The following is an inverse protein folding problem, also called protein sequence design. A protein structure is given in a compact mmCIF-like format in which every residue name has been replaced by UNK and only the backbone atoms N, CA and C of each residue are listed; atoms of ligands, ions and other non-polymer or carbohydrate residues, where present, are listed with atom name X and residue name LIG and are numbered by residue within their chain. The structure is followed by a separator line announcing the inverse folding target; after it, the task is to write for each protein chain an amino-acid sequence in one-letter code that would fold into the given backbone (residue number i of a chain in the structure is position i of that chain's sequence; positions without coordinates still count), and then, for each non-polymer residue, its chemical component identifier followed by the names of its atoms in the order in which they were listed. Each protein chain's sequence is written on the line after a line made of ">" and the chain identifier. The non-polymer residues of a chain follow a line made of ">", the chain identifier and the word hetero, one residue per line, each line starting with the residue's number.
data_IF_528581506026
#
_entry.id   IF_528581506026
#
_cell.length_a   1.000
_cell.length_b   1.000
_cell.length_c   1.000
_cell.angle_alpha   90.00
_cell.angle_beta   90.00
_cell.angle_gamma   90.00
#
_symmetry.space_group_name_H-M   'P 1'
#
loop_
_entity.id
_entity.type
_entity.pdbx_description
1 polymer ?
#
# COMPACT_ATOMS: atom_id res chain seq x y z
N UNK A 1 9.06 -1.55 -16.05
CA UNK A 1 8.02 -1.20 -15.10
C UNK A 1 8.15 -0.57 -13.85
N UNK A 2 7.76 0.30 -13.28
CA UNK A 2 7.98 0.75 -11.82
C UNK A 2 5.88 1.08 -11.37
N UNK A 3 6.09 0.50 -10.31
CA UNK A 3 5.22 0.37 -9.54
C UNK A 3 4.88 1.31 -8.04
N UNK A 4 4.01 1.99 -8.18
CA UNK A 4 4.16 2.97 -6.90
C UNK A 4 2.45 2.21 -6.04
N UNK A 5 2.43 2.18 -4.77
CA UNK A 5 1.47 1.74 -4.38
C UNK A 5 0.72 3.06 -3.08
N UNK A 6 0.01 3.27 -3.04
CA UNK A 6 -0.39 4.24 -2.24
C UNK A 6 -2.04 3.55 -1.39
N UNK A 7 -1.63 2.69 -0.57
CA UNK A 7 -2.12 2.01 0.26
C UNK A 7 -3.55 2.60 1.19
N UNK A 8 -4.74 2.21 1.54
CA UNK A 8 -5.74 2.26 3.00
C UNK A 8 -6.02 0.94 3.32
N UNK A 9 -6.87 1.31 4.37
CA UNK A 9 -7.66 -0.10 5.40
C UNK A 9 -8.26 -0.78 4.28
N UNK A 10 -7.60 -1.74 3.60
CA UNK A 10 -8.26 -3.17 2.68
C UNK A 10 -7.97 -2.86 1.52
N UNK A 11 -7.78 -1.52 1.28
CA UNK A 11 -7.18 -1.25 -0.11
C UNK A 11 -5.96 -0.84 -0.99
N UNK A 12 -5.74 -0.76 -1.95
CA UNK A 12 -4.61 0.43 -2.61
C UNK A 12 -4.71 0.84 -4.10
N UNK A 13 -4.67 2.45 -4.21
CA UNK A 13 -4.16 2.60 -5.59
C UNK A 13 -3.11 1.88 -6.41
N UNK A 14 -2.76 1.27 -7.18
CA UNK A 14 -1.52 1.01 -7.51
C UNK A 14 -1.39 1.93 -9.24
N UNK A 15 -0.05 2.62 -9.58
CA UNK A 15 -0.29 3.51 -10.52
C UNK A 15 1.48 2.70 -11.02
N UNK A 16 0.83 1.91 -11.99
CA UNK A 16 2.39 1.46 -12.91
C UNK A 16 3.14 2.55 -14.25
N UNK A 17 4.15 2.82 -13.97
CA UNK A 17 4.57 3.18 -14.90
C UNK A 17 6.01 2.67 -15.70
N UNK A 18 5.91 3.62 -16.99
CA UNK A 18 7.79 3.13 -17.45
C UNK A 18 9.19 3.98 -17.01
N UNK A 19 10.15 3.99 -17.40
CA UNK A 19 11.04 4.64 -16.67
C UNK A 19 11.29 6.23 -16.98
N UNK A 20 10.56 6.71 -17.85
CA UNK A 20 10.63 7.76 -18.79
C UNK A 20 8.94 8.86 -17.94
N UNK A 21 8.83 7.79 -16.69
CA UNK A 21 7.39 8.19 -15.85
C UNK A 21 6.59 8.28 -16.43
N UNK A 22 6.06 7.26 -18.25
CA UNK A 22 4.77 7.72 -18.30
C UNK A 22 3.81 6.70 -17.44
N UNK A 23 2.41 6.84 -17.56
CA UNK A 23 1.59 5.93 -16.79
C UNK A 23 1.15 5.31 -17.87
N UNK A 24 1.27 3.81 -17.39
CA UNK A 24 0.39 2.82 -18.37
C UNK A 24 -0.32 2.00 -17.61
N UNK A 25 -0.85 1.68 -16.54
CA UNK A 25 -1.45 1.22 -15.67
C UNK A 25 -1.99 1.86 -14.18
N UNK A 26 -3.27 2.24 -14.13
CA UNK A 26 -3.56 2.57 -12.50
C UNK A 26 -5.17 2.03 -12.18
N UNK A 27 -5.21 1.37 -11.05
CA UNK A 27 -6.49 0.34 -10.98
C UNK A 27 -6.64 1.03 -9.25
N UNK A 28 -7.21 0.91 -8.63
CA UNK A 28 -7.89 0.35 -7.53
C UNK A 28 -7.36 -1.44 -7.56
N UNK A 29 -6.53 -1.40 -6.23
CA UNK A 29 -7.10 -3.16 -6.04
C UNK A 29 -7.51 -3.52 -4.44
N UNK A 30 -8.63 -4.13 -4.18
CA UNK A 30 -8.76 -4.63 -3.12
C UNK A 30 -7.59 -5.42 -2.58
N UNK A 31 -7.29 -5.41 -1.14
CA UNK A 31 -6.25 -6.03 -0.35
C UNK A 31 -6.94 -7.56 0.71
N UNK A 32 -8.11 -7.24 0.89
CA UNK A 32 -8.69 -8.15 1.63
C UNK A 32 -10.01 -8.77 0.89
N UNK A 33 -10.57 -9.95 1.42
CA UNK A 33 -11.50 -10.84 0.67
C UNK A 33 -12.72 -10.12 1.34
N UNK A 34 -13.83 -10.19 0.42
CA UNK A 34 -15.09 -9.60 1.22
C UNK A 34 -15.37 -10.47 2.60
N UNK A 35 -16.35 -9.78 3.69
CA UNK A 35 -16.18 -10.34 4.93
C UNK A 35 -15.25 -10.18 6.00
N UNK A 36 -14.13 -9.65 5.64
CA UNK A 36 -13.10 -9.97 6.70
C UNK A 36 -13.10 -8.85 7.33
N UNK A 37 -12.57 -7.90 8.81
CA UNK A 37 -12.32 -6.69 9.29
C UNK A 37 -11.09 -6.42 8.21
N UNK A 38 -10.81 -4.92 7.96
CA UNK A 38 -10.07 -3.85 7.20
C UNK A 38 -8.90 -3.32 8.57
N UNK A 39 -9.13 -3.06 9.57
CA UNK A 39 -8.12 -2.82 10.78
C UNK A 39 -8.66 -3.98 11.82
N UNK A 40 -8.35 -5.19 11.74
CA UNK A 40 -8.76 -6.25 13.01
C UNK A 40 -7.57 -5.20 14.31
N UNK A 41 -6.39 -4.82 13.89
CA UNK A 41 -5.89 -4.82 15.55
C UNK A 41 -6.54 -3.59 15.65
N UNK A 42 -6.64 -2.14 15.16
CA UNK A 42 -7.46 -0.96 15.14
C UNK A 42 -8.60 -0.95 15.92
N UNK A 43 -9.40 -2.03 14.84
CA UNK A 43 -10.90 -1.67 15.58
C UNK A 43 -11.20 -2.80 16.44
N UNK A 44 -11.00 -4.32 15.99
CA UNK A 44 -11.35 -5.48 17.20
C UNK A 44 -10.33 -5.61 18.31
N UNK A 45 -9.10 -4.85 18.07
CA UNK A 45 -7.88 -5.02 19.06
C UNK A 45 -7.99 -4.26 20.06
N UNK A 46 -8.09 -2.87 19.44
CA UNK A 46 -7.66 -1.49 19.95
C UNK A 46 -8.32 -1.45 21.37
N UNK A 47 -8.02 0.03 21.93
CA UNK A 47 -8.33 0.54 23.11
C UNK A 47 -9.54 1.12 22.94
N UNK A 48 -9.98 1.92 21.93
CA UNK A 48 -10.81 2.72 21.25
C UNK A 48 -12.25 2.15 21.42
N UNK A 49 -13.17 2.13 22.30
CA UNK A 49 -14.57 1.48 21.98
C UNK A 49 -15.48 2.24 20.59
N UNK A 50 -14.83 3.34 20.42
CA UNK A 50 -15.60 3.63 19.57
C UNK A 50 -16.09 3.61 18.02
N UNK A 51 -14.60 2.20 17.75
CA UNK A 51 -14.49 1.30 16.48
C UNK A 51 -14.79 0.28 16.88
N UNK A 52 -15.12 -0.76 17.82
CA UNK A 52 -15.12 -1.84 18.18
C UNK A 52 -16.64 -1.99 18.07
N UNK A 53 -17.31 -2.83 17.67
CA UNK A 53 -18.47 -3.77 17.75
C UNK A 53 -18.82 -4.76 18.75
N UNK A 54 -17.91 -4.99 19.85
CA UNK A 54 -17.90 -5.85 20.77
C UNK A 54 -17.33 -5.53 21.58
N UNK A 55 -17.40 -6.89 22.50
CA UNK A 55 -16.27 -6.97 23.64
C UNK A 55 -14.80 -7.28 22.99
N UNK A 56 -13.71 -6.32 23.82
CA UNK A 56 -12.42 -6.23 22.80
C UNK A 56 -11.90 -8.44 22.52
N UNK A 57 -11.12 -8.48 21.57
CA UNK A 57 -10.69 -10.17 21.83
C UNK A 57 -9.76 -10.14 22.70
N UNK A 58 -9.65 -11.29 22.99
CA UNK A 58 -8.03 -11.81 23.40
C UNK A 58 -7.28 -11.94 22.58
N UNK A 59 -6.00 -11.55 23.02
CA UNK A 59 -4.81 -11.55 22.19
C UNK A 59 -4.50 -12.93 21.38
N UNK A 60 -5.33 -13.62 22.02
CA UNK A 60 -5.24 -15.05 21.11
C UNK A 60 -6.20 -15.18 19.90
N UNK A 61 -7.43 -14.89 20.40
CA UNK A 61 -8.30 -14.62 19.43
C UNK A 61 -8.21 -13.47 18.50
N UNK A 62 -7.31 -12.16 18.75
CA UNK A 62 -7.11 -11.24 17.69
C UNK A 62 -5.81 -11.63 17.16
N UNK A 63 -4.88 -12.54 17.75
CA UNK A 63 -3.64 -13.25 16.87
C UNK A 63 -4.26 -14.18 15.65
N UNK A 64 -5.32 -14.87 16.02
CA UNK A 64 -6.05 -15.90 14.98
C UNK A 64 -6.66 -14.81 14.03
N UNK A 65 -7.58 -14.25 13.89
CA UNK A 65 -8.18 -13.34 13.18
C UNK A 65 -6.83 -12.55 12.09
N UNK A 66 -5.81 -12.20 13.17
CA UNK A 66 -4.63 -11.11 12.14
C UNK A 66 -4.00 -11.95 11.35
N UNK A 67 -3.69 -13.53 11.79
CA UNK A 67 -3.38 -14.36 10.63
C UNK A 67 -4.50 -14.39 9.36
N UNK A 68 -5.74 -14.80 9.90
CA UNK A 68 -6.87 -14.83 8.85
C UNK A 68 -6.56 -13.80 7.74
N UNK A 69 -6.81 -12.96 8.49
CA UNK A 69 -6.48 -11.54 7.28
C UNK A 69 -5.67 -11.47 7.02
N UNK A 70 -4.07 -11.81 7.54
CA UNK A 70 -2.83 -11.65 6.71
C UNK A 70 -3.20 -12.86 5.61
N UNK A 71 -3.35 -13.51 5.77
CA UNK A 71 -4.01 -15.18 4.46
C UNK A 71 -4.53 -14.51 3.03
N UNK A 72 -5.85 -13.43 4.18
CA UNK A 72 -6.49 -13.67 2.60
C UNK A 72 -5.77 -11.98 2.02
N UNK A 73 -5.09 -11.15 2.34
CA UNK A 73 -3.77 -10.47 1.77
C UNK A 73 -3.33 -11.08 0.57
N UNK A 74 -2.31 -11.88 1.30
CA UNK A 74 -1.41 -12.21 0.58
C UNK A 74 -2.25 -12.92 -0.48
N UNK A 75 -3.44 -13.76 -0.56
CA UNK A 75 -3.99 -14.03 -1.88
C UNK A 75 -4.63 -13.05 -2.42
N UNK A 76 -5.38 -12.06 -2.43
CA UNK A 76 -5.70 -11.23 -2.99
C UNK A 76 -4.88 -9.87 -3.63
N UNK A 77 -3.65 -9.78 -2.96
CA UNK A 77 -3.02 -8.54 -3.75
C UNK A 77 -1.89 -9.89 -4.62
N UNK A 78 -1.71 -10.82 -3.84
CA UNK A 78 -0.91 -11.77 -5.06
C UNK A 78 -1.62 -11.91 -6.55
N UNK A 79 -3.21 -12.27 -6.64
CA UNK A 79 -3.78 -12.09 -7.78
C UNK A 79 -3.58 -11.06 -8.29
N UNK A 80 -4.06 -9.82 -7.82
CA UNK A 80 -4.13 -8.45 -8.41
C UNK A 80 -2.72 -8.39 -9.11
N UNK A 81 -2.00 -8.38 -8.27
CA UNK A 81 -0.34 -7.85 -9.09
C UNK A 81 0.01 -9.39 -10.22
N UNK A 82 -0.35 -10.15 -9.56
CA UNK A 82 -0.48 -11.22 -11.41
C UNK A 82 -1.03 -10.53 -12.54
N UNK A 83 -2.23 -10.46 -12.12
CA UNK A 83 -3.15 -9.81 -13.29
C UNK A 83 -2.70 -8.10 -13.86
N UNK A 84 -1.90 -7.51 -12.86
CA UNK A 84 -1.59 -6.51 -13.27
C UNK A 84 -0.21 -6.86 -14.09
N UNK A 85 0.66 -7.29 -13.50
CA UNK A 85 1.95 -7.83 -14.09
C UNK A 85 1.70 -8.42 -15.78
N UNK A 86 0.50 -9.18 -15.69
CA UNK A 86 0.51 -10.38 -17.25
C UNK A 86 -0.25 -9.04 -18.28
N UNK A 87 -0.69 -7.61 -18.10
CA UNK A 87 -1.54 -6.55 -19.01
C UNK A 87 0.09 -5.50 -19.19
N UNK A 88 1.14 -5.21 -18.50
CA UNK A 88 1.55 -4.36 -18.57
C UNK A 88 2.57 -4.92 -19.75
N UNK A 89 2.95 -3.62 -20.84
CA UNK A 89 4.04 -4.56 -22.33
C UNK A 89 5.22 -4.83 -21.67
N UNK A 90 5.67 -4.51 -20.20
CA UNK A 90 6.89 -4.89 -20.01
C UNK A 90 7.08 -4.96 -18.44
N UNK A 91 8.31 -6.20 -18.21
CA UNK A 91 8.74 -6.61 -17.01
C UNK A 91 8.35 -5.36 -15.99
N UNK A 92 7.90 -5.99 -14.45
CA UNK A 92 7.54 -4.74 -13.65
C UNK A 92 8.99 -5.55 -12.73
N UNK A 93 9.67 -4.28 -12.35
CA UNK A 93 11.16 -4.66 -11.80
C UNK A 93 11.17 -3.77 -10.56
N UNK A 94 10.18 -3.25 -10.10
CA UNK A 94 10.17 -2.50 -8.23
C UNK A 94 8.76 -2.34 -8.36
N UNK A 95 8.95 -2.10 -7.42
CA UNK A 95 7.68 -1.87 -6.19
C UNK A 95 7.74 -1.14 -5.18
N UNK A 96 7.61 0.54 -5.39
CA UNK A 96 7.42 1.44 -4.48
C UNK A 96 6.34 1.72 -2.99
N UNK A 97 6.73 1.41 -1.88
CA UNK A 97 5.92 1.18 -0.29
C UNK A 97 6.14 2.48 0.79
N UNK A 98 4.92 2.60 1.30
CA UNK A 98 4.91 3.81 1.90
C UNK A 98 5.84 3.08 3.62
N UNK A 99 6.89 3.86 3.47
CA UNK A 99 7.75 3.29 4.73
C UNK A 99 7.10 3.21 6.05
N UNK A 100 7.57 2.51 6.88
CA UNK A 100 7.48 1.94 8.38
C UNK A 100 8.44 1.87 9.06
N UNK A 101 8.44 2.24 10.22
CA UNK A 101 9.65 1.96 11.26
C UNK A 101 10.22 0.31 10.98
N UNK A 102 11.75 0.25 11.49
CA UNK A 102 12.10 -1.28 11.23
C UNK A 102 12.16 -1.73 12.33
N UNK A 103 11.97 -1.11 13.15
CA UNK A 103 11.24 -1.83 14.83
C UNK A 103 9.79 -1.90 15.16
N UNK A 104 9.32 -1.77 14.27
CA UNK A 104 7.41 -2.00 14.58
C UNK A 104 7.36 -3.28 14.94
N UNK A 105 6.44 -3.28 16.50
CA UNK A 105 6.65 -4.21 17.11
C UNK A 105 5.84 -5.19 16.42
N UNK A 106 6.08 -6.80 16.54
CA UNK A 106 5.43 -7.94 15.86
C UNK A 106 4.56 -8.73 17.06
N UNK A 107 4.59 -8.48 18.38
CA UNK A 107 3.60 -9.03 19.00
C UNK A 107 2.12 -8.16 18.94
N UNK A 108 1.19 -8.78 18.89
CA UNK A 108 -0.34 -8.54 19.30
C UNK A 108 -0.51 -7.71 20.16
N UNK A 109 -0.20 -8.48 21.10
CA UNK A 109 -0.41 -7.58 22.57
C UNK A 109 0.08 -6.06 22.73
N UNK A 110 1.17 -5.83 21.97
CA UNK A 110 1.97 -4.68 21.75
C UNK A 110 1.41 -3.88 20.73
N UNK A 111 0.91 -4.45 19.50
CA UNK A 111 0.59 -3.20 18.30
C UNK A 111 -0.88 -2.97 18.69
N UNK A 112 -1.62 -3.53 19.78
CA UNK A 112 -2.98 -3.40 19.69
C UNK A 112 -3.10 -2.49 20.70
N UNK A 113 -1.77 -1.84 21.62
CA UNK A 113 -2.13 -0.59 22.03
C UNK A 113 -1.10 0.74 21.40
N UNK A 114 -1.49 1.60 22.31
CA UNK A 114 -0.85 3.04 21.85
C UNK A 114 0.47 3.01 22.43
N UNK A 115 1.40 3.67 21.19
CA UNK A 115 0.96 4.47 19.97
C UNK A 115 0.84 3.65 18.62
N UNK A 116 0.91 1.81 18.66
CA UNK A 116 0.89 1.27 17.75
C UNK A 116 -0.49 1.11 16.90
N UNK A 117 -1.51 1.13 17.67
CA UNK A 117 -2.83 0.45 16.86
C UNK A 117 -3.00 1.19 15.59
N UNK A 118 -3.45 2.07 15.18
CA UNK A 118 -3.67 2.81 14.36
C UNK A 118 -2.82 2.87 12.94
N UNK A 119 -1.48 2.45 12.98
CA UNK A 119 -0.82 1.86 11.94
C UNK A 119 -0.30 0.30 11.86
N UNK A 120 -1.00 -0.62 13.48
CA UNK A 120 -0.42 -1.70 12.73
C UNK A 120 -1.29 -2.36 11.66
N UNK A 121 -2.25 -2.35 11.51
CA UNK A 121 -2.71 -2.58 9.98
C UNK A 121 -2.05 -1.98 8.45
N UNK A 122 -1.93 -0.84 8.63
CA UNK A 122 -1.26 -0.36 7.91
C UNK A 122 0.24 -1.15 7.44
N UNK A 123 1.16 -1.34 8.39
CA UNK A 123 2.07 -1.77 8.33
C UNK A 123 2.29 -3.09 8.05
N UNK A 124 0.72 -4.09 8.85
CA UNK A 124 0.77 -5.15 7.85
C UNK A 124 0.99 -5.23 6.46
N UNK A 125 -0.15 -4.47 5.92
CA UNK A 125 -0.30 -4.68 4.45
C UNK A 125 0.78 -3.94 3.64
N UNK A 126 1.78 -2.98 4.09
CA UNK A 126 3.03 -3.26 3.92
C UNK A 126 4.01 -4.15 3.32
N UNK A 127 4.09 -4.62 4.74
CA UNK A 127 4.89 -5.91 4.91
C UNK A 127 4.03 -6.73 3.66
N UNK A 128 3.23 -7.54 3.94
CA UNK A 128 3.26 -8.54 3.15
C UNK A 128 3.02 -7.98 1.08
N UNK A 129 2.79 -7.02 1.23
CA UNK A 129 3.23 -6.44 -0.25
C UNK A 129 4.69 -6.37 -0.37
N UNK A 130 5.19 -6.35 0.31
CA UNK A 130 6.90 -5.95 0.16
C UNK A 130 7.62 -7.65 0.43
N UNK A 131 7.12 -8.34 0.90
CA UNK A 131 7.59 -9.89 0.66
C UNK A 131 6.23 -10.05 -0.94
N UNK A 132 5.45 -9.95 -1.03
CA UNK A 132 5.18 -10.04 -2.35
C UNK A 132 6.02 -9.84 -3.85
N UNK A 133 6.27 -8.54 -3.34
CA UNK A 133 7.37 -7.85 -4.15
C UNK A 133 8.93 -8.70 -4.33
N UNK A 134 9.19 -9.11 -3.18
CA UNK A 134 10.51 -9.99 -3.05
C UNK A 134 10.64 -11.30 -3.67
N UNK A 135 9.38 -11.83 -3.47
CA UNK A 135 9.26 -13.26 -4.02
C UNK A 135 8.73 -13.32 -5.56
N UNK A 136 8.89 -11.71 -6.14
CA UNK A 136 8.05 -11.74 -7.55
C UNK A 136 9.80 -11.08 -8.32
N UNK A 137 11.04 -11.30 -7.39
CA UNK A 137 12.26 -10.62 -7.67
C UNK A 137 12.04 -9.17 -7.54
N UNK A 138 11.59 -8.19 -7.34
CA UNK A 138 11.43 -6.67 -7.52
C UNK A 138 11.62 -5.80 -6.09
N UNK A 139 12.37 -4.99 -7.03
CA UNK A 139 13.23 -4.13 -6.24
C UNK A 139 11.64 -3.23 -4.78
N UNK A 140 12.22 -3.31 -3.38
CA UNK A 140 11.22 -2.83 -2.71
C UNK A 140 12.26 -1.42 -2.35
N UNK A 141 11.14 -0.58 -2.41
CA UNK A 141 11.40 0.74 -2.35
C UNK A 141 10.30 1.69 -1.47
N UNK A 142 11.44 2.20 -0.51
CA UNK A 142 10.35 2.82 0.06
C UNK A 142 10.24 3.98 0.47
N UNK A 143 8.70 4.94 0.50
CA UNK A 143 8.76 6.37 1.06
C UNK A 143 8.14 7.49 1.99
N UNK A 144 8.41 8.29 2.24
CA UNK A 144 7.75 9.11 3.12
C UNK A 144 6.69 9.50 2.78
N UNK A 145 5.07 9.13 3.17
CA UNK A 145 4.31 9.46 2.45
C UNK A 145 3.55 11.13 2.80
N UNK A 146 4.46 11.94 3.21
CA UNK A 146 4.11 13.36 4.16
C UNK A 146 5.07 14.09 2.24
N UNK A 147 6.20 13.25 2.38
CA UNK A 147 7.22 14.17 1.59
C UNK A 147 7.17 13.56 -0.03
N UNK A 148 6.81 12.43 -0.28
CA UNK A 148 7.11 12.06 -1.75
C UNK A 148 6.86 12.70 -2.64
N UNK A 149 5.47 13.63 -2.93
CA UNK A 149 5.07 14.32 -3.96
C UNK A 149 6.01 15.92 -4.10
N UNK A 150 6.32 16.47 -2.67
CA UNK A 150 7.63 17.32 -3.04
C UNK A 150 8.98 16.34 -3.33
N UNK A 151 9.07 15.83 -2.86
CA UNK A 151 10.65 14.57 -3.46
C UNK A 151 10.81 14.53 -5.03
N UNK A 152 9.21 14.38 -5.30
CA UNK A 152 9.34 13.82 -6.84
C UNK A 152 9.41 14.90 -7.59
N UNK A 153 8.74 16.57 -7.19
CA UNK A 153 8.68 17.53 -7.75
C UNK A 153 10.35 18.12 -8.14
N UNK A 154 10.58 18.17 -6.96
CA UNK A 154 12.26 18.31 -7.18
C UNK A 154 13.54 17.70 -8.11
N UNK A 155 12.61 16.18 -8.11
CA UNK A 155 13.74 15.59 -9.40
C UNK A 155 13.22 15.48 -10.54
N UNK A 156 11.90 16.38 -10.89
CA UNK A 156 11.37 16.12 -12.23
C UNK A 156 11.90 17.42 -12.79
N UNK A 157 11.85 18.48 -11.76
CA UNK A 157 12.09 19.90 -12.34
C UNK A 157 10.65 20.35 -13.11
N UNK A 158 10.74 21.28 -14.29
CA UNK A 158 9.55 21.53 -14.62
C UNK A 158 8.66 20.74 -15.27
N UNK A 159 9.29 19.38 -15.46
CA UNK A 159 8.02 18.44 -15.91
C UNK A 159 7.26 18.06 -14.78
N UNK A 160 7.76 18.49 -13.72
CA UNK A 160 6.43 18.12 -12.15
C UNK A 160 4.96 17.73 -12.76
N UNK A 161 4.53 19.49 -13.15
CA UNK A 161 3.26 19.41 -13.65
C UNK A 161 2.81 18.33 -14.56
N UNK A 162 3.57 18.23 -15.69
CA UNK A 162 2.90 17.05 -16.67
C UNK A 162 2.57 15.94 -16.00
N UNK A 163 3.77 15.63 -15.27
CA UNK A 163 4.14 14.14 -15.14
C UNK A 163 3.20 13.64 -13.88
N UNK A 164 2.81 14.25 -12.94
CA UNK A 164 2.42 14.00 -11.84
C UNK A 164 1.00 14.36 -12.05
N UNK A 165 0.38 15.70 -12.42
CA UNK A 165 -1.14 15.92 -13.20
C UNK A 165 -1.57 15.50 -13.99
N UNK A 166 -0.46 15.46 -15.27
CA UNK A 166 -1.18 15.66 -17.08
C UNK A 166 -2.41 14.09 -16.97
N UNK A 167 -1.49 12.69 -16.37
CA UNK A 167 -2.74 11.91 -16.43
C UNK A 167 -3.84 12.33 -16.45
N UNK A 168 -4.64 12.97 -15.38
CA UNK A 168 -5.70 13.24 -15.13
C UNK A 168 -6.75 13.61 -16.68
N UNK A 169 -6.05 14.69 -17.11
CA UNK A 169 -6.30 14.99 -18.42
C UNK A 169 -6.62 13.93 -19.76
N UNK A 170 -5.61 12.99 -19.72
CA UNK A 170 -5.24 11.84 -20.77
C UNK A 170 -5.58 10.38 -20.31
N UNK A 171 -5.79 10.30 -19.13
CA UNK A 171 -6.26 9.28 -18.91
C UNK A 171 -7.96 9.57 -18.60
N UNK A 172 -8.20 10.20 -17.75
CA UNK A 172 -9.81 11.07 -17.13
C UNK A 172 -9.44 10.60 -15.71
N UNK A 173 -10.94 10.69 -15.21
CA UNK A 173 -10.44 10.40 -13.46
C UNK A 173 -11.16 8.81 -13.74
N UNK A 174 -10.58 8.29 -12.35
CA UNK A 174 -10.00 9.08 -10.85
C UNK A 174 -8.06 9.63 -11.51
N UNK A 175 -8.37 10.38 -10.77
CA UNK A 175 -7.09 10.66 -10.61
C UNK A 175 -6.74 11.73 -9.16
N UNK A 176 -6.82 10.91 -7.73
CA UNK A 176 -6.65 11.25 -6.65
C UNK A 176 -5.10 11.84 -6.18
N UNK A 177 -5.17 12.35 -5.18
CA UNK A 177 -3.92 12.43 -4.07
C UNK A 177 -3.13 11.37 -3.89
N UNK A 178 -3.94 9.57 -4.00
CA UNK A 178 -2.99 8.46 -3.37
C UNK A 178 -2.49 8.17 -5.11
N UNK A 179 -3.15 9.03 -6.40
CA UNK A 179 -2.84 8.37 -8.02
C UNK A 179 -1.26 9.15 -7.92
N UNK A 180 -1.19 10.62 -7.45
CA UNK A 180 0.04 11.28 -7.74
C UNK A 180 0.61 10.54 -6.67
N UNK A 181 0.69 10.07 -5.49
CA UNK A 181 1.73 9.84 -3.92
C UNK A 181 1.79 8.50 -4.95
N UNK A 182 1.34 7.53 -5.26
CA UNK A 182 1.50 6.57 -6.16
C UNK A 182 2.54 6.77 -7.28
N UNK A 183 2.40 7.65 -8.40
CA UNK A 183 3.06 8.21 -9.40
C UNK A 183 4.49 8.70 -8.85
N UNK A 184 4.63 9.37 -8.25
CA UNK A 184 5.54 10.09 -7.07
C UNK A 184 6.27 9.03 -6.43
N UNK A 185 5.78 8.13 -6.21
CA UNK A 185 6.96 7.25 -5.19
C UNK A 185 7.39 6.59 -6.63
N UNK A 186 6.60 6.21 -7.59
CA UNK A 186 7.83 5.65 -8.77
C UNK A 186 9.20 6.74 -9.04
N UNK A 187 8.67 7.65 -8.83
CA UNK A 187 9.45 9.12 -9.69
C UNK A 187 10.61 8.80 -8.93
N UNK A 188 10.60 8.99 -7.47
CA UNK A 188 11.46 8.93 -6.20
C UNK A 188 12.64 7.72 -6.02
N UNK A 189 12.07 6.61 -6.63
CA UNK A 189 12.79 5.46 -6.49
C UNK A 189 13.94 5.10 -7.25
N UNK A 190 13.93 6.19 -8.86
CA UNK A 190 14.67 6.01 -9.88
C UNK A 190 14.59 5.22 -10.64
#
# INVERSE_FOLDING_TARGET
>A
MRLGIAHHFGWAVAVTASADHRVVDRRRIELIEPGLPAAPIHHDGGPHALHRTGEPLTDGALADLVATVRASVSRTASSALEELAAVVAAPIVSMSLRAWPADFPTDIALQRRVPFESRADSVMYCQILAELAGNRGWAVHHYSAKDVEREATRLLGDRATGVLHGPRSLLGPPWSKDHRTALAATVVAG
#
